data_IF_836672311849
#
_entry.id   IF_836672311849
#
_cell.length_a   1.000
_cell.length_b   1.000
_cell.length_c   1.000
_cell.angle_alpha   90.00
_cell.angle_beta   90.00
_cell.angle_gamma   90.00
#
_symmetry.space_group_name_H-M   'P 1'
#
loop_
_entity.id
_entity.type
_entity.pdbx_description
1 polymer ?
#
# COMPACT_ATOMS: atom_id res chain seq x y z
N UNK A 1 -7.09 11.44 -36.22
CA UNK A 1 -5.65 10.45 -35.87
C UNK A 1 -5.92 10.37 -33.80
N UNK A 2 -6.38 10.16 -33.14
CA UNK A 2 -6.68 10.62 -32.04
C UNK A 2 -5.50 9.26 -30.71
N UNK A 3 -4.07 9.88 -30.75
CA UNK A 3 -3.11 9.24 -30.09
C UNK A 3 -3.59 9.15 -28.84
N UNK A 4 -3.86 7.62 -28.28
CA UNK A 4 -4.40 7.26 -27.16
C UNK A 4 -2.77 7.56 -26.74
N UNK A 5 -2.29 8.52 -25.54
CA UNK A 5 -0.69 8.33 -24.62
C UNK A 5 -1.30 7.11 -23.53
N UNK A 6 -1.08 6.15 -23.75
CA UNK A 6 -0.92 5.33 -21.98
C UNK A 6 -0.27 5.71 -21.63
N UNK A 7 -0.20 6.16 -20.63
CA UNK A 7 0.48 7.32 -19.68
C UNK A 7 0.78 6.20 -18.37
N UNK A 8 2.16 5.30 -18.90
CA UNK A 8 2.34 4.47 -17.90
C UNK A 8 2.87 5.13 -16.43
N UNK A 9 1.59 4.58 -15.84
CA UNK A 9 1.58 5.23 -14.17
C UNK A 9 2.67 3.99 -13.89
N UNK A 10 4.21 4.99 -13.04
CA UNK A 10 5.25 4.25 -12.44
C UNK A 10 4.57 3.69 -10.99
N UNK A 11 4.54 2.67 -10.95
CA UNK A 11 4.10 2.24 -10.16
C UNK A 11 5.57 1.57 -8.52
N UNK A 12 5.58 2.21 -7.57
CA UNK A 12 6.60 2.34 -6.39
C UNK A 12 6.08 0.99 -5.56
N UNK A 13 6.54 -0.43 -5.40
CA UNK A 13 5.77 -1.27 -4.23
C UNK A 13 7.00 -1.17 -3.13
N UNK A 14 6.18 -0.77 -1.92
CA UNK A 14 6.51 -0.92 -0.85
C UNK A 14 5.79 -2.15 -0.15
N UNK A 15 6.71 -2.62 1.08
CA UNK A 15 6.25 -3.85 1.45
C UNK A 15 6.09 -3.51 3.30
N UNK A 16 5.73 -3.42 3.83
CA UNK A 16 5.45 -2.92 5.09
C UNK A 16 5.30 -4.65 5.87
N UNK A 17 5.75 -4.94 6.69
CA UNK A 17 6.22 -6.40 7.27
C UNK A 17 5.18 -5.95 9.15
N UNK A 18 5.01 -7.25 9.60
CA UNK A 18 4.35 -6.73 10.69
C UNK A 18 3.03 -6.05 11.61
N UNK A 19 2.30 -6.52 10.09
CA UNK A 19 1.13 -5.79 10.01
C UNK A 19 0.07 -6.74 11.00
N UNK A 20 -0.69 -6.61 11.63
CA UNK A 20 -1.60 -7.38 12.27
C UNK A 20 -2.63 -7.86 11.55
N UNK A 21 -2.70 -8.94 11.23
CA UNK A 21 -4.07 -9.73 10.51
C UNK A 21 -5.69 -8.94 10.45
N UNK A 22 -6.10 -8.32 11.74
CA UNK A 22 -6.79 -7.77 11.81
C UNK A 22 -6.99 -6.59 10.97
N UNK A 23 -6.12 -6.00 10.10
CA UNK A 23 -5.93 -4.60 9.62
C UNK A 23 -6.45 -5.04 8.47
N UNK A 24 -7.65 -3.95 7.23
CA UNK A 24 -7.85 -4.12 6.23
C UNK A 24 -7.36 -3.29 5.28
N UNK A 25 -6.17 -3.33 4.61
CA UNK A 25 -5.36 -2.74 3.76
C UNK A 25 -6.42 -1.66 2.95
N UNK A 26 -7.27 -2.14 2.31
CA UNK A 26 -8.60 -1.43 1.73
C UNK A 26 -9.23 -0.28 2.70
N UNK A 27 -9.19 -0.15 3.64
CA UNK A 27 -9.97 0.96 4.39
C UNK A 27 -8.80 2.11 4.50
N UNK A 28 -9.45 2.86 4.26
CA UNK A 28 -8.14 4.07 4.15
C UNK A 28 -7.80 4.72 5.57
N UNK A 29 -9.35 4.62 6.88
CA UNK A 29 -8.70 4.75 8.10
C UNK A 29 -7.43 4.35 8.60
N UNK A 30 -7.57 2.64 8.39
CA UNK A 30 -6.46 1.92 8.59
C UNK A 30 -5.26 2.43 8.00
N UNK A 31 -5.07 2.47 7.04
CA UNK A 31 -3.87 3.13 6.16
C UNK A 31 -3.42 4.40 6.73
N UNK A 32 -4.24 5.38 7.17
CA UNK A 32 -4.11 6.88 7.75
C UNK A 32 -3.23 6.19 9.05
N UNK A 33 -3.49 5.41 10.36
CA UNK A 33 -2.88 5.01 11.24
C UNK A 33 -2.00 4.17 11.21
N UNK A 34 -1.20 3.34 10.38
CA UNK A 34 -0.54 3.11 9.76
C UNK A 34 1.07 3.46 9.42
N UNK A 35 0.16 4.77 8.59
CA UNK A 35 1.35 6.04 7.87
C UNK A 35 1.65 7.30 8.84
N UNK A 36 1.01 6.89 10.47
CA UNK A 36 0.63 8.79 11.01
C UNK A 36 1.21 9.73 10.14
N UNK A 37 2.32 9.93 10.93
CA UNK A 37 2.92 11.17 9.96
C UNK A 37 2.93 11.28 8.99
N UNK A 38 3.34 10.69 8.13
CA UNK A 38 3.62 10.92 6.62
C UNK A 38 2.29 10.17 5.76
N UNK A 39 1.14 10.84 6.22
CA UNK A 39 -0.47 10.96 5.59
C UNK A 39 -0.46 11.04 4.17
N UNK A 40 0.92 12.40 3.74
CA UNK A 40 1.14 12.62 2.43
C UNK A 40 1.35 11.40 1.60
N UNK A 41 1.41 10.28 2.15
CA UNK A 41 1.95 9.26 1.34
C UNK A 41 0.73 8.65 0.71
N UNK A 42 -0.72 8.87 1.23
CA UNK A 42 -1.94 8.09 0.89
C UNK A 42 -2.20 9.08 -0.57
N UNK A 43 -1.71 10.19 -0.47
CA UNK A 43 -2.79 10.73 -1.77
C UNK A 43 -1.45 10.14 -3.00
N UNK A 44 -0.59 9.23 -2.94
CA UNK A 44 -0.16 8.98 -3.88
C UNK A 44 -0.23 7.31 -3.97
N UNK A 45 -1.06 6.53 -2.72
CA UNK A 45 -1.33 5.48 -2.95
C UNK A 45 -2.41 4.82 -3.58
N UNK A 46 -2.08 4.18 -4.84
CA UNK A 46 -2.81 3.85 -5.94
C UNK A 46 -3.39 2.58 -5.36
N UNK A 47 -2.71 1.90 -4.45
CA UNK A 47 -3.79 0.36 -4.04
C UNK A 47 -3.01 -0.45 -2.66
N UNK A 48 -2.98 -0.90 -1.65
CA UNK A 48 -3.02 -1.51 -0.86
C UNK A 48 -3.47 -2.72 -0.74
N UNK A 49 -2.60 -4.01 -0.48
CA UNK A 49 -3.16 -5.53 -0.60
C UNK A 49 -2.06 -5.97 0.44
N UNK A 50 -2.71 -7.21 1.04
CA UNK A 50 -1.67 -8.66 1.76
C UNK A 50 -0.96 -9.08 0.69
N UNK A 51 0.55 -9.17 1.31
CA UNK A 51 1.36 -10.17 0.51
C UNK A 51 0.91 -11.53 0.15
N UNK A 52 0.80 -11.94 1.07
CA UNK A 52 0.23 -13.25 1.44
C UNK A 52 -1.24 -13.43 1.83
N UNK A 53 -2.76 -13.81 1.16
CA UNK A 53 -3.60 -13.98 1.79
C UNK A 53 -4.03 -15.04 2.19
N UNK A 54 -3.10 -15.85 2.24
CA UNK A 54 -3.38 -17.14 2.87
C UNK A 54 -2.88 -17.19 3.95
N UNK A 55 -1.73 -16.02 4.54
CA UNK A 55 -1.51 -16.01 5.77
C UNK A 55 -2.59 -15.82 6.95
N UNK A 56 -3.12 -14.80 5.99
CA UNK A 56 -4.72 -14.31 7.00
C UNK A 56 -5.54 -15.25 7.16
N UNK A 57 -5.91 -16.31 6.37
CA UNK A 57 -6.42 -17.14 6.23
C UNK A 57 -6.07 -18.32 6.93
N UNK A 58 -4.79 -18.67 6.90
CA UNK A 58 -4.32 -19.66 7.92
C UNK A 58 -4.05 -19.08 9.46
N UNK A 59 -4.76 -18.28 9.68
CA UNK A 59 -5.02 -17.11 11.24
C UNK A 59 -3.50 -17.04 11.79
N UNK A 60 -2.39 -16.50 11.34
CA UNK A 60 -1.60 -15.94 11.69
C UNK A 60 -2.09 -14.28 12.09
N UNK A 61 -0.96 -13.86 13.08
CA UNK A 61 -1.00 -12.42 13.76
C UNK A 61 -0.94 -11.31 13.35
N UNK A 62 0.25 -11.41 12.72
CA UNK A 62 0.67 -10.45 11.65
C UNK A 62 1.15 -10.80 10.29
N UNK A 63 0.98 -10.26 9.22
CA UNK A 63 1.53 -10.30 7.84
C UNK A 63 1.93 -9.23 7.53
N UNK A 64 2.02 -9.29 5.86
CA UNK A 64 2.94 -7.86 5.17
C UNK A 64 2.10 -7.53 3.77
N UNK A 65 1.66 -6.50 4.16
CA UNK A 65 1.20 -5.56 3.18
C UNK A 65 1.78 -5.23 1.80
N UNK A 66 1.38 -4.52 0.76
CA UNK A 66 2.16 -4.52 -0.48
C UNK A 66 1.62 -2.78 -0.30
N UNK A 67 2.13 -1.77 -0.42
CA UNK A 67 1.64 -1.02 -1.25
C UNK A 67 2.10 -0.14 -2.37
N UNK A 68 1.45 -0.02 -3.51
CA UNK A 68 1.67 0.56 -4.70
C UNK A 68 1.69 2.30 -4.60
N UNK A 69 2.47 2.68 -4.88
CA UNK A 69 2.59 4.25 -4.77
C UNK A 69 3.49 4.31 -6.13
N UNK A 70 2.37 5.73 -6.45
CA UNK A 70 2.81 6.50 -7.49
C UNK A 70 4.05 7.42 -7.74
N UNK A 71 4.68 8.10 -6.45
CA UNK A 71 5.55 9.16 -6.05
C UNK A 71 6.63 7.85 -5.37
N UNK A 72 8.15 8.44 -6.16
CA UNK A 72 9.00 7.42 -5.43
C UNK A 72 9.66 8.02 -4.01
N UNK A 73 9.16 9.58 -3.39
CA UNK A 73 9.59 10.31 -2.73
C UNK A 73 8.57 9.44 -1.88
N UNK A 74 7.38 9.61 -2.16
CA UNK A 74 6.39 8.80 -1.05
C UNK A 74 6.33 7.69 -1.02
N UNK A 75 7.79 6.71 -1.76
CA UNK A 75 7.65 5.47 -1.30
C UNK A 75 9.04 5.26 -0.42
N UNK A 76 9.89 6.07 -0.46
CA UNK A 76 10.78 6.10 0.56
C UNK A 76 10.34 6.94 1.96
N UNK A 77 9.20 7.42 2.11
CA UNK A 77 8.49 7.98 3.47
C UNK A 77 7.49 7.34 3.92
N UNK A 78 7.31 6.21 2.89
CA UNK A 78 6.40 5.50 3.51
C UNK A 78 7.07 4.14 4.55
N UNK A 79 6.85 4.56 5.41
CA UNK A 79 6.89 3.67 7.25
C UNK A 79 7.31 4.76 8.14
#
# INVERSE_FOLDING_TARGET
MKIYCQLKVQIFPVIVHGVPTIFNPPNPHHLQELMGENVGVLNTLQRALWSNQSSIIAKKTHSSIILHLTNPLHANLAI
#
